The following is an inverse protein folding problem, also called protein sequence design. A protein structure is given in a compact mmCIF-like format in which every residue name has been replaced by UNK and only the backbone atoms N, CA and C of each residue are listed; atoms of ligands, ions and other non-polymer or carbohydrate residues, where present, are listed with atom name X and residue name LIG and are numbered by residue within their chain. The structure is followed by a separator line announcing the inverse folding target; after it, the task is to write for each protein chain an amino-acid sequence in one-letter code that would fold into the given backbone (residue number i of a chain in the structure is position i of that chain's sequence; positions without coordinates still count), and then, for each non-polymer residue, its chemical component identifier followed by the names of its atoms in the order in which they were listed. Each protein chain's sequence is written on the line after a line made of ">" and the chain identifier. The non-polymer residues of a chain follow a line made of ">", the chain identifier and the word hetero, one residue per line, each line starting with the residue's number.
data_IF_347268944361
#
_entry.id   IF_347268944361
#
_cell.length_a   1.000
_cell.length_b   1.000
_cell.length_c   1.000
_cell.angle_alpha   90.00
_cell.angle_beta   90.00
_cell.angle_gamma   90.00
#
_symmetry.space_group_name_H-M   'P 1'
#
loop_
_entity.id
_entity.type
_entity.pdbx_description
1 polymer ?
#
# COMPACT_ATOMS: atom_id res chain seq x y z
N UNK A 1 27.03 -2.36 11.82
CA UNK A 1 27.39 -0.95 11.94
C UNK A 1 27.89 -0.47 10.51
N UNK A 2 28.39 0.59 10.25
CA UNK A 2 28.77 1.09 8.95
C UNK A 2 30.06 0.45 8.10
N UNK A 3 30.60 -0.13 9.26
CA UNK A 3 32.02 -0.98 8.54
C UNK A 3 31.33 -2.41 7.77
N UNK A 4 30.51 -2.85 8.15
CA UNK A 4 29.77 -4.21 7.78
C UNK A 4 28.60 -3.76 6.47
N UNK A 5 28.17 -2.71 6.83
CA UNK A 5 27.27 -2.08 5.72
C UNK A 5 28.39 -1.94 4.12
N UNK A 6 29.54 -1.39 4.81
CA UNK A 6 30.25 -1.31 3.78
C UNK A 6 31.10 -1.92 2.91
N UNK A 7 31.58 -3.17 3.31
CA UNK A 7 31.64 -4.86 3.17
C UNK A 7 30.48 -5.48 2.26
N UNK A 8 29.04 -4.83 2.68
CA UNK A 8 28.12 -5.77 2.03
C UNK A 8 27.74 -5.01 0.63
N UNK A 9 28.19 -3.55 0.42
CA UNK A 9 27.77 -2.73 -0.69
C UNK A 9 27.70 -3.67 -1.88
N UNK A 10 29.68 -3.49 -2.26
CA UNK A 10 29.39 -4.52 -3.50
C UNK A 10 28.59 -5.67 -4.05
N UNK A 11 28.26 -6.45 -2.98
CA UNK A 11 27.61 -7.21 -3.36
C UNK A 11 25.93 -7.03 -3.09
N UNK A 12 25.45 -5.94 -2.31
CA UNK A 12 23.87 -5.72 -2.14
C UNK A 12 23.67 -4.45 -3.69
N UNK A 13 25.04 -4.55 -4.02
CA UNK A 13 24.33 -3.05 -5.68
C UNK A 13 23.84 -4.09 -6.77
N UNK A 14 24.52 -5.48 -6.78
CA UNK A 14 24.01 -6.06 -8.21
C UNK A 14 22.17 -6.76 -7.85
N UNK A 15 21.84 -6.73 -6.65
CA UNK A 15 20.64 -7.04 -6.11
C UNK A 15 19.34 -5.91 -5.91
N UNK A 16 20.23 -4.39 -5.88
CA UNK A 16 19.43 -3.12 -5.48
C UNK A 16 20.04 -1.81 -6.53
N UNK A 17 19.24 -0.81 -6.69
CA UNK A 17 19.83 0.54 -7.28
C UNK A 17 20.00 1.16 -5.46
N UNK A 18 19.60 1.27 -4.58
CA UNK A 18 19.47 1.72 -3.67
C UNK A 18 19.99 0.99 -2.69
N UNK A 19 20.55 1.45 -2.02
CA UNK A 19 21.01 0.85 -0.49
C UNK A 19 21.19 1.93 0.62
N UNK A 20 20.14 1.81 1.49
CA UNK A 20 19.90 2.85 2.54
C UNK A 20 20.48 2.13 3.99
N UNK A 21 21.36 2.37 4.97
CA UNK A 21 21.41 2.49 6.26
C UNK A 21 20.42 2.79 6.92
N UNK A 22 19.48 1.83 7.46
CA UNK A 22 18.47 2.46 8.30
C UNK A 22 18.67 2.62 10.10
N UNK A 23 20.00 1.95 10.72
CA UNK A 23 20.56 1.92 12.12
C UNK A 23 20.79 0.90 12.09
N UNK A 24 20.36 0.11 13.39
CA UNK A 24 20.93 -0.90 14.23
C UNK A 24 19.93 -2.18 13.72
N UNK A 25 20.42 -2.95 13.73
CA UNK A 25 20.14 -4.46 13.80
C UNK A 25 18.33 -4.29 13.74
N UNK A 26 17.53 -4.55 12.77
CA UNK A 26 16.07 -4.78 12.78
C UNK A 26 15.36 -3.34 12.36
N UNK A 27 16.06 -2.63 12.16
CA UNK A 27 15.44 -1.22 11.65
C UNK A 27 15.32 -1.41 10.54
N UNK A 28 15.83 -2.03 9.17
CA UNK A 28 15.36 -2.27 8.03
C UNK A 28 14.00 -3.00 7.76
N UNK A 29 14.10 -3.54 8.70
CA UNK A 29 12.75 -4.28 8.64
C UNK A 29 11.40 -3.11 8.90
N UNK A 30 11.57 -2.92 10.62
CA UNK A 30 10.72 -1.72 10.59
C UNK A 30 10.47 -0.57 9.70
N UNK A 31 11.78 -0.12 8.91
CA UNK A 31 11.71 0.69 7.78
C UNK A 31 10.58 -0.21 6.33
N UNK A 32 10.53 -1.31 6.27
CA UNK A 32 9.27 -1.89 5.24
C UNK A 32 8.06 -2.08 5.64
N UNK A 33 8.34 -2.11 7.02
CA UNK A 33 6.39 -1.92 7.86
C UNK A 33 6.07 -0.97 7.68
N UNK A 34 7.09 0.29 7.72
CA UNK A 34 6.73 1.76 7.57
C UNK A 34 6.19 1.75 6.07
N UNK A 35 6.97 1.33 4.77
CA UNK A 35 6.29 1.00 3.60
C UNK A 35 4.83 0.60 3.42
N UNK A 36 5.09 -0.82 3.86
CA UNK A 36 3.85 -1.05 4.19
C UNK A 36 2.62 -0.07 4.94
N UNK A 37 2.90 0.24 5.35
CA UNK A 37 1.80 1.19 5.79
C UNK A 37 1.31 1.83 5.11
N UNK A 38 2.42 2.66 4.58
CA UNK A 38 2.14 3.59 3.58
C UNK A 38 1.26 3.26 2.44
N UNK A 39 1.94 2.20 1.57
CA UNK A 39 1.29 1.55 0.39
C UNK A 39 -0.26 1.31 0.48
N UNK A 40 -0.58 0.30 1.82
CA UNK A 40 -1.79 -0.31 1.96
C UNK A 40 -2.95 0.83 2.26
N UNK A 41 -2.12 1.64 3.35
CA UNK A 41 -3.31 3.06 3.78
C UNK A 41 -3.75 3.78 2.11
N UNK A 42 -3.04 4.41 1.75
CA UNK A 42 -3.02 4.62 0.25
C UNK A 42 -3.97 4.02 -0.99
N UNK A 43 -3.41 2.44 -1.00
CA UNK A 43 -4.51 1.71 -1.74
C UNK A 43 -6.74 1.90 -1.19
N UNK A 44 -6.38 2.07 0.29
CA UNK A 44 -7.96 2.10 0.28
C UNK A 44 -8.28 3.47 0.13
N UNK A 45 -7.50 4.80 0.58
CA UNK A 45 -7.68 6.17 0.02
C UNK A 45 -8.11 5.76 -1.50
N UNK A 46 -7.36 5.64 -1.99
CA UNK A 46 -7.45 5.71 -3.87
C UNK A 46 -8.69 5.14 -4.01
N UNK A 47 -9.13 3.95 -3.29
CA UNK A 47 -9.98 3.12 -3.75
C UNK A 47 -11.51 4.00 -2.99
N UNK A 48 -11.25 4.96 -2.11
CA UNK A 48 -12.85 5.87 -1.79
C UNK A 48 -12.37 7.05 -3.08
N UNK A 49 -11.32 7.62 -3.26
CA UNK A 49 -11.30 8.50 -4.26
C UNK A 49 -12.08 8.41 -5.42
N UNK A 50 -11.49 6.80 -5.99
CA UNK A 50 -11.90 6.49 -7.27
C UNK A 50 -13.51 6.33 -7.60
N UNK A 51 -14.16 5.45 -6.50
CA UNK A 51 -15.33 5.79 -6.05
C UNK A 51 -16.20 6.62 -5.88
N UNK A 52 -15.77 7.75 -5.07
CA UNK A 52 -16.55 9.05 -5.37
C UNK A 52 -16.36 9.61 -6.38
N UNK A 53 -15.04 9.72 -6.96
CA UNK A 53 -15.06 10.46 -8.23
C UNK A 53 -16.12 9.91 -9.03
N UNK A 54 -16.24 8.69 -9.39
CA UNK A 54 -17.27 7.89 -10.12
C UNK A 54 -18.68 8.16 -9.53
N UNK A 55 -18.91 8.65 -8.74
CA UNK A 55 -20.27 8.52 -8.14
C UNK A 55 -20.69 10.34 -8.36
N UNK A 56 -19.83 10.86 -7.89
CA UNK A 56 -20.10 12.52 -8.33
C UNK A 56 -20.03 13.19 -10.26
N UNK A 57 -19.43 11.37 -10.90
CA UNK A 57 -19.89 11.75 -12.21
C UNK A 57 -18.77 12.30 -13.36
N UNK A 58 -17.68 12.26 -12.03
CA UNK A 58 -15.97 12.51 -12.98
C UNK A 58 -15.98 11.11 -13.81
N UNK A 59 -15.37 11.51 -14.55
CA UNK A 59 -14.34 10.24 -15.51
C UNK A 59 -12.81 9.92 -14.48
N UNK A 60 -13.42 8.50 -13.51
CA UNK A 60 -12.50 7.99 -12.61
C UNK A 60 -11.39 7.75 -13.06
N UNK A 61 -11.29 7.13 -14.80
CA UNK A 61 -10.36 7.26 -15.63
C UNK A 61 -9.16 8.07 -15.87
N UNK A 62 -9.45 9.39 -15.68
CA UNK A 62 -8.62 10.21 -15.64
C UNK A 62 -8.20 10.89 -14.96
N UNK A 63 -8.36 10.15 -13.12
CA UNK A 63 -7.48 10.71 -11.66
C UNK A 63 -6.57 10.44 -11.88
N UNK A 64 -6.11 9.60 -12.32
CA UNK A 64 -4.80 9.48 -12.14
C UNK A 64 -3.48 10.09 -13.05
N UNK A 65 -4.03 10.14 -14.79
CA UNK A 65 -3.12 10.68 -15.43
C UNK A 65 -3.72 12.75 -14.97
N UNK A 66 -4.55 13.07 -14.62
CA UNK A 66 -5.03 14.79 -14.08
C UNK A 66 -4.00 15.06 -12.88
N UNK A 67 -3.71 14.39 -12.03
CA UNK A 67 -2.92 14.37 -10.92
C UNK A 67 -1.28 14.23 -11.09
N UNK A 68 -0.97 13.41 -11.91
CA UNK A 68 0.57 13.09 -12.52
C UNK A 68 0.97 14.55 -12.10
N UNK A 69 2.60 13.99 -11.44
CA UNK A 69 3.16 15.67 -11.28
C UNK A 69 2.92 16.05 -10.14
N UNK A 70 1.94 16.03 -9.98
CA UNK A 70 1.07 16.91 -8.59
C UNK A 70 1.22 16.45 -7.06
N UNK A 71 1.08 17.35 -6.30
CA UNK A 71 1.53 17.04 -4.73
C UNK A 71 0.57 15.95 -4.32
N UNK A 72 -0.59 15.46 -4.90
CA UNK A 72 -0.96 14.25 -4.84
C UNK A 72 -0.58 13.38 -5.29
N UNK A 73 -0.03 13.16 -6.10
CA UNK A 73 0.81 11.95 -7.31
C UNK A 73 1.75 11.17 -6.26
N UNK A 74 1.08 9.86 -6.60
CA UNK A 74 2.01 9.03 -5.83
C UNK A 74 2.20 7.31 -7.11
N UNK A 75 3.41 7.10 -7.07
CA UNK A 75 3.36 5.57 -7.76
C UNK A 75 2.42 4.57 -6.88
N UNK A 76 1.51 4.65 -6.20
CA UNK A 76 0.40 3.63 -5.73
C UNK A 76 -0.63 4.03 -6.09
N UNK A 77 -1.00 5.83 -6.37
CA UNK A 77 -2.23 6.54 -7.39
C UNK A 77 -2.03 5.84 -8.69
N UNK A 78 -0.67 5.97 -9.73
CA UNK A 78 -0.36 5.54 -10.72
C UNK A 78 -0.66 4.41 -11.22
N UNK A 79 -0.37 3.43 -10.57
CA UNK A 79 -1.03 1.92 -10.82
C UNK A 79 -2.25 1.56 -9.97
N UNK A 80 -2.60 1.81 -8.96
CA UNK A 80 -4.20 1.60 -8.65
C UNK A 80 -5.25 1.77 -8.90
N UNK A 81 -5.25 3.32 -9.38
CA UNK A 81 -6.12 4.18 -9.78
C UNK A 81 -7.21 3.72 -10.97
N UNK A 82 -6.26 3.32 -12.17
CA UNK A 82 -6.60 2.52 -13.20
C UNK A 82 -7.27 1.90 -13.30
N UNK A 83 -6.62 0.81 -12.24
CA UNK A 83 -6.96 -0.61 -11.89
C UNK A 83 -8.97 -0.67 -11.65
N UNK A 84 -8.56 0.72 -10.53
CA UNK A 84 -10.00 0.43 -9.92
C UNK A 84 -10.83 1.11 -10.58
N UNK A 85 -10.88 2.02 -11.05
CA UNK A 85 -11.52 2.81 -12.30
C UNK A 85 -12.01 1.76 -13.71
N UNK A 86 -11.36 0.99 -13.93
CA UNK A 86 -11.78 0.10 -14.98
C UNK A 86 -12.41 -1.24 -14.37
N UNK A 87 -12.03 -1.67 -13.34
CA UNK A 87 -12.82 -2.76 -12.67
C UNK A 87 -11.64 -3.94 -13.14
N UNK A 88 -10.19 -3.86 -13.63
CA UNK A 88 -9.82 -4.68 -13.84
C UNK A 88 -8.25 -4.89 -13.21
N UNK A 89 -8.76 -6.25 -12.48
CA UNK A 89 -7.69 -6.73 -11.05
C UNK A 89 -7.06 -7.45 -11.50
N UNK A 90 -6.71 -8.08 -12.88
CA UNK A 90 -5.48 -9.04 -13.00
C UNK A 90 -4.94 -8.27 -14.21
N UNK A 91 -3.60 -9.09 -14.35
CA UNK A 91 -3.19 -9.89 -13.30
C UNK A 91 -3.00 -9.50 -11.46
N UNK A 92 -3.02 -10.57 -11.09
CA UNK A 92 -2.76 -10.23 -9.15
C UNK A 92 -1.68 -9.60 -8.90
N UNK A 93 -0.87 -8.87 -8.91
CA UNK A 93 0.31 -7.65 -8.29
C UNK A 93 0.66 -8.19 -6.61
N UNK A 94 -0.55 -7.82 -5.92
CA UNK A 94 -0.29 -7.74 -4.26
C UNK A 94 -1.74 -8.34 -4.22
N UNK A 95 -1.57 -9.80 -3.06
CA UNK A 95 -2.76 -10.12 -2.87
C UNK A 95 -3.25 -9.18 -1.76
N UNK A 96 -4.67 -9.62 -1.28
CA UNK A 96 -5.08 -8.30 -0.06
C UNK A 96 -4.86 -8.97 1.01
N UNK A 97 -4.63 -10.32 0.91
CA UNK A 97 -4.09 -11.28 2.77
C UNK A 97 -2.52 -10.91 3.00
N UNK A 98 -1.98 -10.52 1.85
CA UNK A 98 -0.28 -10.21 1.89
C UNK A 98 -0.40 -8.70 2.41
N UNK A 99 -0.98 -7.56 1.99
CA UNK A 99 -1.08 -6.21 2.49
C UNK A 99 -1.95 -6.57 4.10
N UNK A 100 -2.94 -6.94 3.99
CA UNK A 100 -3.82 -7.40 5.14
C UNK A 100 -2.72 -7.62 6.65
N UNK A 101 -2.03 -8.88 6.03
CA UNK A 101 -1.09 -9.35 7.33
C UNK A 101 0.38 -8.07 7.86
N UNK A 102 0.39 -7.39 6.71
CA UNK A 102 1.55 -6.82 7.17
C UNK A 102 1.22 -5.25 7.72
N UNK A 103 -0.14 -4.98 7.59
CA UNK A 103 -1.00 -4.01 8.57
C UNK A 103 -1.10 -4.64 9.56
N UNK A 104 -1.70 -5.79 9.72
CA UNK A 104 -1.51 -6.35 11.38
C UNK A 104 -0.01 -6.71 12.03
N UNK A 105 1.09 -6.63 11.62
CA UNK A 105 2.41 -6.50 11.96
C UNK A 105 2.55 -5.05 11.96
N UNK A 106 1.86 -4.14 11.70
CA UNK A 106 2.41 -2.50 11.90
C UNK A 106 1.64 -2.20 13.26
N UNK A 107 0.09 -3.07 13.37
CA UNK A 107 -0.34 -2.79 14.12
C UNK A 107 0.16 -3.01 15.40
N UNK A 108 0.63 -4.24 15.17
CA UNK A 108 1.12 -5.18 17.12
C UNK A 108 2.80 -4.16 16.93
N UNK A 109 3.60 -4.02 15.83
CA UNK A 109 4.47 -3.71 16.31
C UNK A 109 4.52 -1.89 16.73
N UNK A 110 3.77 -1.23 16.78
CA UNK A 110 2.71 0.04 17.04
C UNK A 110 2.36 0.29 18.41
N UNK A 111 1.88 -0.87 18.93
CA UNK A 111 1.56 -1.29 20.44
C UNK A 111 2.43 -0.98 21.25
N UNK A 112 3.64 -2.37 20.71
CA UNK A 112 5.10 -2.77 21.18
C UNK A 112 6.00 -1.56 21.89
N UNK A 113 5.58 -0.49 20.66
CA UNK A 113 6.41 0.67 20.87
C UNK A 113 5.72 2.01 21.41
N UNK A 114 4.55 1.53 22.05
CA UNK A 114 3.26 2.39 22.68
C UNK A 114 3.29 4.17 21.17
N UNK A 115 2.55 3.68 20.67
CA UNK A 115 2.78 4.32 19.61
C UNK A 115 1.43 4.45 19.15
N UNK A 116 0.75 5.48 18.02
CA UNK A 116 -0.86 5.25 17.66
C UNK A 116 -0.69 5.54 16.32
N UNK A 117 -1.46 4.11 15.55
CA UNK A 117 -1.72 4.26 14.29
C UNK A 117 -3.13 3.44 13.68
N UNK A 118 -4.01 5.28 13.99
CA UNK A 118 -5.29 4.68 13.73
C UNK A 118 -6.10 4.38 11.97
N UNK A 119 -5.10 5.69 11.30
CA UNK A 119 -4.96 5.11 9.58
C UNK A 119 -4.50 3.36 9.64
N UNK A 120 -3.98 3.25 9.95
CA UNK A 120 -3.54 1.95 9.45
C UNK A 120 -4.78 1.15 10.20
N UNK A 121 -4.91 1.29 11.29
CA UNK A 121 -5.71 0.15 11.93
C UNK A 121 -6.95 0.12 11.46
N UNK A 122 -7.55 1.52 10.79
CA UNK A 122 -9.04 1.31 10.05
C UNK A 122 -8.53 0.83 8.59
N UNK A 123 -7.39 1.03 7.90
CA UNK A 123 -7.27 0.42 6.86
C UNK A 123 -6.90 -1.51 7.07
N UNK A 124 -6.62 -1.45 7.54
CA UNK A 124 -6.72 -3.31 8.28
C UNK A 124 -8.05 -3.88 8.12
N UNK A 125 -8.54 -2.96 8.79
CA UNK A 125 -10.15 -3.74 9.11
C UNK A 125 -11.14 -3.76 7.81
N UNK A 126 -10.42 -2.52 7.06
CA UNK A 126 -11.48 -2.41 5.85
C UNK A 126 -11.10 -3.97 4.78
N UNK A 127 -9.48 -3.82 4.96
CA UNK A 127 -8.98 -5.39 4.37
C UNK A 127 -9.59 -6.56 4.57
N UNK A 128 -9.50 -6.68 6.00
CA UNK A 128 -10.16 -7.77 6.65
C UNK A 128 -11.62 -7.93 5.68
N UNK A 129 -12.56 -7.01 6.12
CA UNK A 129 -13.90 -6.92 5.65
C UNK A 129 -13.83 -7.13 4.60
N UNK A 130 -13.04 -6.85 3.36
CA UNK A 130 -12.88 -7.37 1.60
C UNK A 130 -12.31 -8.93 1.64
N UNK A 131 -11.28 -8.90 2.40
CA UNK A 131 -10.96 -10.28 2.57
C UNK A 131 -12.37 -10.89 2.73
N UNK A 132 -13.07 -10.96 4.14
CA UNK A 132 -13.80 -11.47 4.29
C UNK A 132 -15.24 -11.92 3.62
N UNK A 133 -15.14 -11.02 2.58
CA UNK A 133 -16.31 -11.36 1.23
C UNK A 133 -15.89 -11.89 0.08
N UNK A 134 -14.28 -13.40 0.36
CA UNK A 134 -14.04 -14.09 -0.47
C UNK A 134 -12.88 -13.22 -1.08
N UNK A 135 -12.07 -11.97 -0.98
CA UNK A 135 -11.27 -11.39 -1.73
C UNK A 135 -10.10 -11.49 -1.54
N UNK A 136 -9.83 -12.19 -0.49
CA UNK A 136 -8.39 -12.76 0.22
C UNK A 136 -7.12 -12.65 -0.65
N UNK A 137 -7.67 -13.65 -2.08
CA UNK A 137 -6.79 -13.65 -3.07
C UNK A 137 -6.57 -12.85 -4.15
N UNK A 138 -7.44 -12.04 -4.23
CA UNK A 138 -7.82 -11.21 -5.02
C UNK A 138 -6.66 -10.27 -5.40
N UNK A 139 -6.57 -9.27 -6.12
CA UNK A 139 -5.49 -7.76 -6.50
C UNK A 139 -5.79 -6.61 -5.42
N UNK A 140 -4.59 -6.23 -4.70
CA UNK A 140 -5.78 -5.20 -3.70
C UNK A 140 -6.04 -3.93 -3.72
N UNK A 141 -5.94 -3.68 -5.76
CA UNK A 141 -6.89 -2.97 -6.65
C UNK A 141 -8.79 -3.38 -6.37
N UNK A 142 -8.77 -4.42 -5.92
CA UNK A 142 -10.23 -4.77 -5.67
C UNK A 142 -10.84 -4.31 -4.65
N UNK A 143 -10.29 -3.91 -3.69
CA UNK A 143 -10.80 -3.13 -2.41
C UNK A 143 -12.04 -1.66 -2.41
N UNK A 144 -12.18 -1.51 -3.92
CA UNK A 144 -12.49 -0.55 -4.10
C UNK A 144 -14.03 -0.91 -4.74
N UNK A 145 -14.16 -2.36 -4.46
CA UNK A 145 -15.46 -2.87 -4.85
C UNK A 145 -16.15 -2.85 -3.18
N UNK A 146 -15.32 -2.18 -2.46
CA UNK A 146 -15.66 -2.35 -0.75
C UNK A 146 -17.11 -0.56 -0.74
N UNK A 147 -16.17 0.49 -2.03
CA UNK A 147 -16.73 1.32 -2.09
C UNK A 147 -17.90 1.58 -3.28
N UNK A 148 -17.97 0.68 -4.42
CA UNK A 148 -18.83 0.86 -5.53
C UNK A 148 -20.15 0.18 -5.21
N UNK A 149 -20.12 0.09 -3.83
CA UNK A 149 -22.06 -0.50 -3.90
C UNK A 149 -23.08 0.16 -4.51
N UNK A 150 -24.17 0.11 -4.93
CA UNK A 150 -25.12 0.69 -5.60
C UNK A 150 -25.55 1.32 -4.93
#
# INVERSE_FOLDING_TARGET
>A
DNEQIAKLRPIASHLSQKITHMGCVGTGQITKICNQMIVASNAVLIAETVALAAKAGVDAAQLAPALAGGFADSLPLQILAPRMASSNFEPVQWKVQTLLKDLDNAVALAKENTSSTPITALAAQLLRLHAAQGASLEDLSSVVKLFKTP
#
